data_IF_380464304480
#
_entry.id   IF_380464304480
#
_cell.length_a   1.000
_cell.length_b   1.000
_cell.length_c   1.000
_cell.angle_alpha   90.00
_cell.angle_beta   90.00
_cell.angle_gamma   90.00
#
_symmetry.space_group_name_H-M   'P 1'
#
loop_
_entity.id
_entity.type
_entity.pdbx_description
1 polymer ?
#
# COMPACT_ATOMS: atom_id res chain seq x y z
N UNK A 1 -3.00 12.79 -6.77
CA UNK A 1 -4.28 12.38 -6.32
C UNK A 1 -4.57 10.77 -5.81
N UNK A 2 -4.80 10.27 -4.87
CA UNK A 2 -5.12 9.07 -4.90
C UNK A 2 -6.45 9.20 -3.97
N UNK A 3 -7.15 7.97 -4.02
CA UNK A 3 -8.17 7.54 -3.43
C UNK A 3 -7.81 6.15 -2.66
N UNK A 4 -8.16 5.74 -1.19
CA UNK A 4 -7.79 4.81 -0.90
C UNK A 4 -8.66 3.72 0.02
N UNK A 5 -9.42 2.92 0.21
CA UNK A 5 -9.96 2.06 1.23
C UNK A 5 -8.91 1.00 2.25
N UNK A 6 -9.19 1.60 3.25
CA UNK A 6 -8.61 0.48 4.54
C UNK A 6 -9.17 -0.43 5.08
N UNK A 7 -8.76 -1.55 5.38
CA UNK A 7 -9.87 -2.50 6.53
C UNK A 7 -8.68 -2.86 6.78
N UNK A 8 -8.73 -3.08 8.82
CA UNK A 8 -7.96 -4.02 9.46
C UNK A 8 -8.86 -4.80 10.24
N UNK A 9 -8.36 -5.84 10.07
CA UNK A 9 -9.16 -7.02 11.21
C UNK A 9 -8.79 -8.13 12.12
N UNK A 10 -9.36 -8.62 13.39
CA UNK A 10 -8.96 -9.03 14.01
C UNK A 10 -9.02 -10.76 13.01
N UNK A 11 -7.69 -11.87 13.03
CA UNK A 11 -8.07 -12.72 12.32
C UNK A 11 -9.20 -13.62 12.91
N UNK A 12 -10.05 -14.73 12.28
CA UNK A 12 -10.75 -15.65 13.00
C UNK A 12 -9.93 -16.79 13.97
N UNK A 13 -9.10 -16.87 13.34
CA UNK A 13 -7.95 -18.31 13.96
C UNK A 13 -6.99 -17.83 15.39
N UNK A 14 -6.66 -16.82 15.40
CA UNK A 14 -6.31 -16.02 16.31
C UNK A 14 -6.02 -14.56 16.61
N UNK A 15 -7.36 -14.34 16.93
CA UNK A 15 -7.90 -13.05 16.98
C UNK A 15 -6.79 -11.44 18.06
N UNK A 16 -6.21 -12.64 18.96
CA UNK A 16 -5.39 -12.13 19.83
C UNK A 16 -3.85 -11.62 19.46
N UNK A 17 -3.46 -12.36 18.28
CA UNK A 17 -2.34 -12.48 17.79
C UNK A 17 -2.02 -11.85 16.32
N UNK A 18 -2.67 -12.29 15.66
CA UNK A 18 -2.60 -11.92 14.24
C UNK A 18 -4.18 -11.12 13.55
N UNK A 19 -3.78 -9.79 12.41
CA UNK A 19 -4.28 -9.12 12.09
C UNK A 19 -4.55 -9.48 10.50
N UNK A 20 -5.40 -9.08 9.61
CA UNK A 20 -5.22 -9.05 8.43
C UNK A 20 -5.24 -7.30 7.92
N UNK A 21 -4.42 -7.39 6.85
CA UNK A 21 -5.24 -5.94 6.72
C UNK A 21 -5.21 -5.98 4.67
N UNK A 22 -6.27 -5.30 4.48
CA UNK A 22 -7.00 -5.24 3.10
C UNK A 22 -6.93 -3.80 2.97
N UNK A 23 -6.05 -3.30 1.61
CA UNK A 23 -5.87 -1.95 1.32
C UNK A 23 -6.37 -1.93 -0.48
N UNK A 24 -7.17 -1.03 -0.69
CA UNK A 24 -7.32 -1.21 -1.94
C UNK A 24 -7.56 0.80 -2.33
N UNK A 25 -6.97 0.89 -3.59
CA UNK A 25 -6.67 2.26 -4.26
C UNK A 25 -6.70 2.48 -5.74
N UNK A 26 -6.58 3.72 -5.84
CA UNK A 26 -6.35 4.27 -7.35
C UNK A 26 -5.27 5.72 -7.26
N UNK A 27 -4.65 5.60 -7.78
CA UNK A 27 -3.87 6.92 -7.62
C UNK A 27 -3.53 7.06 -9.35
N UNK A 28 -3.40 8.83 -8.92
CA UNK A 28 -3.17 9.65 -10.06
C UNK A 28 -2.10 10.34 -10.02
N UNK A 29 -1.03 10.07 -10.78
CA UNK A 29 0.18 10.84 -10.35
C UNK A 29 0.34 11.60 -11.47
N UNK A 30 0.85 12.86 -11.54
CA UNK A 30 1.10 13.89 -12.35
C UNK A 30 2.31 14.66 -12.19
N UNK A 31 3.77 14.63 -13.13
CA UNK A 31 5.08 15.04 -12.92
C UNK A 31 5.21 15.96 -14.26
N UNK A 32 6.03 16.59 -14.21
CA UNK A 32 6.44 17.88 -15.23
C UNK A 32 8.00 18.13 -14.86
N UNK A 33 8.71 18.17 -16.43
CA UNK A 33 10.54 18.56 -16.14
C UNK A 33 10.60 19.81 -15.92
N UNK A 34 11.76 20.01 -15.24
CA UNK A 34 12.17 21.61 -15.28
C UNK A 34 11.89 22.96 -15.95
N UNK A 35 11.94 22.79 -17.13
CA UNK A 35 11.25 23.39 -18.25
C UNK A 35 9.85 24.15 -18.45
N UNK A 36 8.96 23.14 -17.80
CA UNK A 36 7.64 23.13 -17.85
C UNK A 36 7.06 22.50 -19.51
N UNK A 37 7.53 22.08 -20.16
CA UNK A 37 7.16 21.70 -21.42
C UNK A 37 7.31 20.21 -21.65
N UNK A 38 7.31 19.83 -20.43
CA UNK A 38 6.64 17.93 -20.79
C UNK A 38 6.15 17.53 -19.55
N UNK A 39 5.05 16.75 -19.73
CA UNK A 39 4.48 16.37 -18.94
C UNK A 39 4.02 14.58 -19.15
N UNK A 40 4.04 13.85 -18.01
CA UNK A 40 3.81 12.40 -17.32
C UNK A 40 2.50 12.59 -16.99
N UNK A 41 1.72 11.50 -16.98
CA UNK A 41 0.63 11.21 -16.14
C UNK A 41 0.10 9.79 -15.64
N UNK A 42 0.22 9.41 -14.46
CA UNK A 42 0.06 7.85 -14.46
C UNK A 42 -1.45 7.45 -13.67
N UNK A 43 -1.86 6.78 -14.13
CA UNK A 43 -3.00 6.30 -13.43
C UNK A 43 -2.72 4.91 -13.11
N UNK A 44 -2.75 4.46 -11.61
CA UNK A 44 -2.78 3.29 -11.12
C UNK A 44 -3.75 2.73 -9.97
N UNK A 45 -4.09 1.51 -10.21
CA UNK A 45 -4.68 0.80 -9.38
C UNK A 45 -4.04 -0.15 -7.92
N UNK A 46 -4.16 -0.41 -7.21
CA UNK A 46 -3.44 -0.83 -6.30
C UNK A 46 -4.34 -1.49 -4.99
N UNK A 47 -3.90 -3.18 -4.80
CA UNK A 47 -4.68 -3.68 -4.14
C UNK A 47 -3.74 -4.62 -3.50
N UNK A 48 -3.71 -4.86 -1.89
CA UNK A 48 -2.97 -5.16 -1.15
C UNK A 48 -3.74 -6.00 0.22
N UNK A 49 -3.17 -7.40 0.51
CA UNK A 49 -3.70 -7.76 1.24
C UNK A 49 -2.68 -8.13 2.07
N UNK A 50 -2.39 -8.34 3.22
CA UNK A 50 -1.87 -8.53 4.71
C UNK A 50 -2.20 -9.43 5.65
N UNK A 51 -1.09 -10.53 5.87
CA UNK A 51 -1.16 -11.04 7.72
C UNK A 51 -0.52 -9.99 8.20
N UNK A 52 -0.52 -10.31 9.76
CA UNK A 52 0.94 -9.47 10.21
C UNK A 52 0.43 -10.27 11.69
N UNK A 53 1.80 -10.56 12.63
CA UNK A 53 1.64 -11.08 14.33
C UNK A 53 1.60 -9.83 14.62
N UNK A 54 0.96 -9.99 16.21
CA UNK A 54 0.72 -8.82 16.43
C UNK A 54 1.71 -8.57 18.04
N UNK A 55 2.33 -7.92 18.57
CA UNK A 55 2.83 -7.74 19.48
C UNK A 55 2.21 -6.59 20.71
N UNK A 56 1.78 -6.58 21.49
CA UNK A 56 1.22 -5.61 22.51
C UNK A 56 2.26 -5.61 23.85
N UNK A 57 2.30 -4.47 23.72
CA UNK A 57 3.25 -3.92 25.50
C UNK A 57 4.53 -3.75 25.28
N UNK A 58 5.47 -4.36 24.34
CA UNK A 58 6.39 -4.46 23.55
C UNK A 58 7.38 -3.87 24.99
N UNK A 59 7.33 -2.67 24.89
CA UNK A 59 8.17 -1.78 25.43
C UNK A 59 7.35 -0.44 26.42
N UNK A 60 6.46 0.09 26.08
CA UNK A 60 5.94 0.83 26.60
C UNK A 60 4.26 0.37 26.88
N UNK A 61 3.38 0.87 27.95
CA UNK A 61 1.78 0.55 27.91
C UNK A 61 1.25 1.91 26.43
N UNK A 62 0.52 1.21 25.63
CA UNK A 62 0.17 1.78 24.64
C UNK A 62 0.85 1.55 23.09
N UNK A 63 1.96 0.77 23.59
CA UNK A 63 2.39 0.80 21.83
C UNK A 63 2.53 -0.77 21.72
N UNK A 64 2.29 -0.68 20.31
CA UNK A 64 2.17 -2.44 19.53
C UNK A 64 2.67 -2.54 18.33
N UNK A 65 3.64 -3.47 18.30
CA UNK A 65 3.91 -4.37 16.89
C UNK A 65 2.88 -4.86 16.25
N UNK A 66 3.32 -4.54 14.84
CA UNK A 66 2.77 -5.50 13.86
C UNK A 66 3.56 -6.05 13.07
N UNK A 67 3.57 -7.07 12.40
CA UNK A 67 5.02 -7.39 11.26
C UNK A 67 4.36 -8.90 10.65
N UNK A 68 4.31 -8.88 9.67
CA UNK A 68 4.09 -10.21 8.74
C UNK A 68 4.79 -9.86 7.05
N UNK A 69 3.89 -10.91 6.10
CA UNK A 69 3.81 -11.13 4.82
C UNK A 69 2.82 -10.07 4.25
N UNK A 70 2.71 -9.05 3.35
CA UNK A 70 1.90 -8.54 2.28
C UNK A 70 2.34 -9.42 0.82
N UNK A 71 1.26 -9.64 0.12
CA UNK A 71 0.49 -9.63 -1.48
C UNK A 71 -0.12 -8.18 -2.27
N UNK A 72 1.23 -7.74 -3.02
CA UNK A 72 0.37 -6.63 -3.54
C UNK A 72 0.25 -6.56 -5.36
N UNK A 73 -0.45 -6.51 -5.71
CA UNK A 73 -0.85 -5.73 -6.93
C UNK A 73 -1.22 -4.46 -7.52
N UNK A 74 -0.42 -4.10 -8.18
CA UNK A 74 0.00 -2.55 -9.19
C UNK A 74 -0.15 -2.45 -10.46
N UNK A 75 -1.32 -2.19 -11.44
CA UNK A 75 -1.16 -2.22 -12.55
C UNK A 75 -2.32 -1.04 -12.56
N UNK A 76 -1.75 -0.25 -14.12
CA UNK A 76 -1.84 0.72 -14.92
C UNK A 76 -1.50 1.16 -16.02
N UNK A 77 -1.20 2.36 -16.58
CA UNK A 77 -0.94 3.19 -17.81
C UNK A 77 0.08 4.26 -16.73
N UNK A 78 0.69 4.65 -17.65
CA UNK A 78 1.85 5.99 -17.47
C UNK A 78 1.34 6.54 -18.88
N UNK A 79 1.25 7.68 -19.36
CA UNK A 79 0.47 8.23 -20.09
C UNK A 79 1.76 9.57 -20.51
N UNK A 80 2.71 9.47 -21.42
CA UNK A 80 3.69 10.64 -21.90
C UNK A 80 3.37 11.33 -23.51
N UNK A 81 2.91 12.18 -23.56
CA UNK A 81 2.88 12.99 -25.10
C UNK A 81 3.93 12.86 -25.90
N UNK A 82 5.03 12.96 -25.19
CA UNK A 82 5.70 13.29 -25.73
C UNK A 82 6.96 11.89 -26.40
N UNK A 83 6.42 10.80 -25.76
CA UNK A 83 7.10 9.32 -26.30
C UNK A 83 6.02 9.42 -27.90
N UNK A 84 7.31 9.22 -28.72
CA UNK A 84 6.66 8.96 -30.23
C UNK A 84 6.62 7.48 -30.12
N UNK A 85 6.73 6.54 -29.67
CA UNK A 85 7.25 5.23 -29.83
C UNK A 85 5.84 4.53 -28.98
N UNK A 86 6.01 5.14 -27.63
CA UNK A 86 5.19 4.42 -26.41
C UNK A 86 4.53 5.57 -25.80
N UNK A 87 3.64 6.26 -26.87
CA UNK A 87 2.80 7.55 -25.85
C UNK A 87 1.89 7.29 -24.33
N UNK A 88 1.72 6.11 -24.23
CA UNK A 88 0.65 5.07 -23.64
C UNK A 88 1.83 4.02 -22.93
N UNK A 89 2.28 3.64 -21.54
CA UNK A 89 3.36 2.39 -21.48
C UNK A 89 2.11 2.12 -20.20
N UNK A 90 2.18 0.44 -19.97
CA UNK A 90 1.56 -0.40 -19.40
C UNK A 90 2.40 -0.81 -18.19
N UNK A 91 1.86 -0.45 -16.70
CA UNK A 91 2.67 -0.81 -15.52
C UNK A 91 1.74 -2.16 -14.59
N UNK A 92 2.35 -2.78 -15.07
CA UNK A 92 1.46 -4.08 -13.98
C UNK A 92 3.00 -4.63 -12.89
N UNK A 93 2.65 -4.81 -11.79
CA UNK A 93 3.04 -5.80 -10.97
C UNK A 93 2.80 -5.98 -9.80
N UNK A 94 2.99 -7.50 -9.57
CA UNK A 94 2.24 -8.37 -8.90
C UNK A 94 3.80 -8.90 -8.14
N UNK A 95 3.65 -8.40 -6.72
CA UNK A 95 4.58 -8.69 -5.41
C UNK A 95 4.04 -9.51 -3.82
N UNK A 96 5.23 -9.98 -3.88
CA UNK A 96 4.93 -10.99 -2.33
C UNK A 96 6.10 -10.06 -1.31
N UNK A 97 5.68 -9.29 -0.18
CA UNK A 97 6.73 -8.81 0.84
C UNK A 97 6.84 -8.91 1.82
N UNK A 98 7.45 -8.13 2.80
CA UNK A 98 7.32 -7.47 4.19
C UNK A 98 6.25 -6.41 4.39
N UNK A 99 5.41 -6.54 5.62
CA UNK A 99 4.62 -5.81 6.14
C UNK A 99 4.14 -5.53 7.49
N UNK A 100 5.03 -3.88 8.36
CA UNK A 100 5.08 -3.85 9.03
C UNK A 100 4.34 -2.65 9.74
N UNK A 101 4.00 -2.46 10.85
CA UNK A 101 3.14 -1.45 11.48
C UNK A 101 3.63 -1.32 13.01
N UNK A 102 3.75 0.34 13.83
CA UNK A 102 4.10 0.54 14.72
C UNK A 102 2.80 1.46 15.42
N UNK A 103 2.02 1.12 15.81
CA UNK A 103 1.03 1.82 16.67
C UNK A 103 1.03 1.83 17.97
N UNK A 104 0.62 3.48 18.26
CA UNK A 104 0.97 4.02 19.53
C UNK A 104 -0.29 4.79 19.74
N UNK A 105 -1.20 3.95 20.98
CA UNK A 105 -2.37 5.38 21.86
C UNK A 105 -1.80 5.94 22.57
N UNK A 106 -2.31 6.72 22.65
CA UNK A 106 -2.11 8.01 23.48
C UNK A 106 -3.36 8.98 23.61
N UNK A 107 -3.96 9.86 24.09
CA UNK A 107 -4.52 10.84 24.52
C UNK A 107 -4.25 12.29 24.89
N UNK A 108 -4.48 13.32 23.85
CA UNK A 108 -4.20 14.92 24.23
C UNK A 108 -5.22 15.35 25.01
N UNK A 109 -5.66 15.54 26.32
CA UNK A 109 -6.46 16.13 27.26
C UNK A 109 -7.57 15.05 26.76
N UNK A 110 -8.58 15.10 26.42
CA UNK A 110 -10.17 14.03 26.35
C UNK A 110 -10.09 13.45 24.82
N UNK A 111 -8.89 13.86 24.09
CA UNK A 111 -8.96 13.13 22.59
C UNK A 111 -8.17 11.90 22.53
N UNK A 112 -8.58 10.91 22.27
CA UNK A 112 -8.17 9.57 22.07
C UNK A 112 -7.27 10.10 21.06
N UNK A 113 -6.02 9.57 20.90
CA UNK A 113 -5.31 9.62 19.20
C UNK A 113 -4.49 8.85 19.11
N UNK A 114 -3.92 8.13 18.31
CA UNK A 114 -3.45 6.42 17.64
C UNK A 114 -2.48 7.11 16.78
N UNK A 115 -1.09 6.83 16.88
CA UNK A 115 -0.04 7.47 16.01
C UNK A 115 0.10 5.87 15.18
N UNK A 116 0.13 5.80 14.19
CA UNK A 116 0.58 4.58 13.45
C UNK A 116 1.76 5.32 12.22
N UNK A 117 2.69 4.40 12.04
CA UNK A 117 3.71 4.24 11.14
C UNK A 117 3.30 2.64 10.67
N UNK A 118 3.32 2.66 9.35
CA UNK A 118 3.30 1.45 8.66
C UNK A 118 4.32 1.73 7.65
N UNK A 119 4.96 0.29 7.28
CA UNK A 119 5.98 0.32 5.71
C UNK A 119 5.65 -1.26 5.46
N UNK A 120 5.16 -1.44 4.14
CA UNK A 120 5.41 -2.43 3.25
C UNK A 120 6.70 -2.47 1.84
N UNK A 121 7.50 -2.98 2.24
CA UNK A 121 8.65 -3.42 1.33
C UNK A 121 8.47 -4.73 0.95
N UNK A 122 8.11 -5.06 -0.67
CA UNK A 122 8.11 -6.20 -1.40
C UNK A 122 9.98 -6.73 -1.38
N UNK A 123 9.54 -8.01 -1.58
CA UNK A 123 10.99 -8.54 -1.63
C UNK A 123 10.98 -9.28 -3.20
N UNK A 124 10.26 -9.63 -3.31
CA UNK A 124 10.28 -10.60 -4.45
C UNK A 124 8.76 -10.58 -5.52
N UNK A 125 8.99 -10.42 -6.69
CA UNK A 125 7.52 -10.25 -7.54
C UNK A 125 7.96 -10.88 -9.06
N UNK A 126 6.67 -10.22 -9.98
CA UNK A 126 6.88 -10.22 -11.50
C UNK A 126 6.23 -8.72 -11.57
N UNK A 127 6.88 -7.99 -13.18
CA UNK A 127 6.25 -6.78 -13.46
C UNK A 127 6.42 -7.07 -14.99
N UNK A 128 5.76 -6.33 -15.97
CA UNK A 128 6.13 -6.36 -16.85
C UNK A 128 6.69 -5.24 -17.65
N UNK A 129 7.53 -5.36 -18.39
CA UNK A 129 8.70 -4.22 -18.79
C UNK A 129 9.08 -4.48 -20.26
N UNK A 130 8.66 -3.96 -21.28
CA UNK A 130 9.21 -4.44 -22.58
C UNK A 130 10.43 -3.80 -22.76
N UNK A 131 11.78 -4.13 -23.56
CA UNK A 131 12.82 -3.96 -24.33
C UNK A 131 12.29 -2.35 -24.27
N UNK A 132 13.48 -1.84 -24.17
CA UNK A 132 14.39 -0.02 -24.48
C UNK A 132 13.48 0.28 -26.05
N UNK A 133 14.04 -0.52 -26.76
CA UNK A 133 13.23 0.00 -28.42
C UNK A 133 11.93 -0.85 -28.95
N UNK A 134 11.71 -1.99 -27.85
CA UNK A 134 10.30 -2.51 -28.60
C UNK A 134 8.96 -1.14 -28.50
N UNK A 135 8.07 -1.22 -29.78
CA UNK A 135 6.89 -0.57 -29.52
C UNK A 135 5.66 -1.42 -29.38
N UNK A 136 4.38 -0.96 -28.56
CA UNK A 136 3.28 -1.82 -28.23
C UNK A 136 2.60 -2.73 -29.43
N UNK A 137 3.21 -1.70 -30.52
CA UNK A 137 2.81 -2.33 -32.21
C UNK A 137 3.51 -3.60 -32.25
N UNK A 138 4.59 -3.94 -31.49
CA UNK A 138 5.44 -4.83 -32.30
C UNK A 138 4.95 -5.96 -31.53
N UNK A 139 5.00 -6.03 -29.87
CA UNK A 139 3.72 -6.73 -29.21
C UNK A 139 2.55 -7.36 -29.79
N UNK A 140 1.65 -6.20 -29.88
CA UNK A 140 0.29 -6.53 -30.28
C UNK A 140 0.90 -7.44 -32.22
N UNK A 141 1.83 -7.51 -32.82
CA UNK A 141 1.78 -8.20 -34.08
C UNK A 141 2.67 -9.40 -33.58
N UNK A 142 2.58 -9.83 -32.04
CA UNK A 142 3.35 -11.25 -31.54
C UNK A 142 4.81 -11.40 -31.16
N UNK A 143 5.39 -10.22 -30.90
CA UNK A 143 6.48 -10.10 -30.23
C UNK A 143 6.23 -10.23 -28.66
N UNK A 144 6.53 -11.38 -28.58
CA UNK A 144 6.19 -11.56 -26.83
C UNK A 144 7.33 -11.75 -25.72
N UNK A 145 8.50 -11.52 -26.19
CA UNK A 145 9.79 -11.83 -25.57
C UNK A 145 10.28 -10.87 -24.68
N UNK A 146 11.24 -11.27 -23.33
CA UNK A 146 11.15 -10.31 -22.44
C UNK A 146 10.18 -9.34 -21.70
N UNK A 147 8.74 -9.63 -22.07
CA UNK A 147 7.63 -8.86 -21.56
C UNK A 147 7.69 -9.06 -19.75
N UNK A 148 7.77 -10.00 -19.64
CA UNK A 148 7.69 -10.08 -17.85
C UNK A 148 8.97 -10.48 -17.33
N UNK A 149 8.97 -9.88 -16.34
CA UNK A 149 10.17 -10.09 -15.59
C UNK A 149 10.22 -10.64 -13.79
N UNK A 150 11.03 -11.40 -13.34
CA UNK A 150 11.37 -11.58 -12.06
C UNK A 150 11.72 -10.16 -11.36
N UNK A 151 11.24 -9.90 -10.07
CA UNK A 151 11.60 -8.44 -9.52
C UNK A 151 12.38 -9.11 -7.92
N UNK A 152 13.27 -8.55 -7.52
CA UNK A 152 14.34 -8.78 -6.53
C UNK A 152 15.01 -7.71 -6.09
N UNK A 153 15.26 -7.80 -5.12
CA UNK A 153 15.99 -6.30 -4.55
C UNK A 153 17.62 -6.05 -4.99
N UNK A 154 18.15 -7.06 -6.27
CA UNK A 154 18.71 -6.79 -7.07
C UNK A 154 18.71 -5.57 -8.51
N UNK A 155 17.55 -5.99 -8.92
CA UNK A 155 16.67 -5.17 -9.84
C UNK A 155 15.30 -4.04 -9.82
N UNK A 156 15.05 -4.31 -8.66
CA UNK A 156 13.79 -3.74 -8.55
C UNK A 156 13.93 -3.77 -7.17
N UNK A 157 13.70 -2.29 -6.42
CA UNK A 157 12.87 -1.98 -5.14
C UNK A 157 12.23 -1.31 -4.92
N UNK A 158 11.06 -1.40 -3.83
CA UNK A 158 10.09 -0.41 -3.85
C UNK A 158 10.01 -0.38 -1.99
N UNK A 159 9.17 0.71 -1.85
CA UNK A 159 8.97 0.85 -0.32
C UNK A 159 7.74 1.63 -0.70
N UNK A 160 6.81 1.63 0.80
CA UNK A 160 5.93 1.96 0.63
C UNK A 160 5.46 2.37 2.28
N UNK A 161 5.55 3.44 2.69
CA UNK A 161 5.79 4.15 4.43
C UNK A 161 4.63 4.97 4.04
N UNK A 162 4.05 5.41 5.56
CA UNK A 162 2.90 5.85 5.89
C UNK A 162 3.05 6.36 7.46
N UNK A 163 2.65 7.86 8.16
CA UNK A 163 2.99 8.03 9.14
C UNK A 163 1.36 8.51 9.03
N UNK A 164 0.61 8.12 10.15
CA UNK A 164 -0.76 8.47 10.40
C UNK A 164 -1.29 9.13 12.00
N UNK A 165 -1.78 10.09 12.09
CA UNK A 165 -2.59 10.15 13.27
C UNK A 165 -3.90 10.05 13.10
N UNK A 166 -4.34 8.95 13.93
CA UNK A 166 -5.92 8.97 13.73
C UNK A 166 -6.98 9.37 15.06
N UNK A 167 -7.90 10.47 14.74
CA UNK A 167 -8.34 11.56 15.97
C UNK A 167 -9.43 10.39 16.42
N UNK A 168 -9.80 9.95 17.53
CA UNK A 168 -11.13 9.36 17.94
C UNK A 168 -12.21 10.57 18.37
N UNK A 169 -13.22 10.87 17.05
CA UNK A 169 -14.47 11.76 17.62
C UNK A 169 -15.38 11.10 18.00
N UNK A 170 -15.46 9.97 18.78
CA UNK A 170 -16.68 9.09 19.35
C UNK A 170 -16.61 8.10 18.21
N UNK A 171 -17.72 8.12 17.46
CA UNK A 171 -17.86 6.68 16.60
C UNK A 171 -16.80 6.89 15.25
N UNK A 172 -16.88 7.93 14.66
CA UNK A 172 -16.15 8.44 13.88
C UNK A 172 -14.53 8.73 14.12
N UNK A 173 -13.34 8.01 13.11
CA UNK A 173 -11.98 8.64 13.14
C UNK A 173 -11.48 9.40 11.94
N UNK A 174 -11.38 10.35 12.80
CA UNK A 174 -10.70 11.66 11.54
C UNK A 174 -8.89 11.08 11.18
N UNK A 175 -8.79 10.58 10.28
CA UNK A 175 -7.18 10.52 9.74
C UNK A 175 -6.91 11.56 9.19
N UNK A 176 -5.14 11.70 9.58
CA UNK A 176 -3.92 13.24 8.94
C UNK A 176 -3.04 11.78 8.79
N UNK A 177 -2.77 11.96 7.58
CA UNK A 177 -1.48 11.33 7.08
C UNK A 177 -0.14 11.79 6.45
N UNK A 178 1.14 11.77 6.24
CA UNK A 178 1.84 11.58 5.31
C UNK A 178 1.99 10.27 4.77
N UNK A 179 2.01 9.81 3.18
CA UNK A 179 2.44 8.29 2.83
C UNK A 179 3.67 9.50 1.43
N UNK A 180 4.23 8.01 1.84
CA UNK A 180 5.55 8.29 1.04
C UNK A 180 5.94 6.96 0.17
N UNK A 181 6.09 6.99 -1.43
CA UNK A 181 6.33 5.71 -1.82
C UNK A 181 7.57 6.05 -2.87
N UNK A 182 8.55 5.10 -2.56
CA UNK A 182 9.87 5.07 -3.59
C UNK A 182 9.44 3.76 -4.57
N UNK A 183 9.77 3.80 -5.46
CA UNK A 183 10.06 2.79 -6.24
C UNK A 183 11.13 2.77 -7.35
N UNK A 184 12.14 2.17 -7.73
CA UNK A 184 13.40 1.84 -8.56
C UNK A 184 13.15 0.50 -8.98
N UNK A 185 13.71 0.48 -10.59
CA UNK A 185 13.66 -0.65 -11.43
C UNK A 185 15.17 -0.34 -12.17
N UNK A 186 15.73 -1.25 -12.33
CA UNK A 186 16.83 -1.60 -13.50
C UNK A 186 17.04 -2.52 -14.11
N UNK A 187 16.40 -2.76 -15.67
CA UNK A 187 15.93 -3.90 -16.48
C UNK A 187 15.89 -3.46 -17.54
N UNK A 188 16.36 -4.61 -18.56
CA UNK A 188 16.53 -4.09 -19.79
C UNK A 188 16.67 -2.73 -20.34
N UNK A 189 18.54 -2.42 -19.77
CA UNK A 189 18.82 -0.85 -19.90
C UNK A 189 17.92 0.12 -19.89
N UNK A 190 16.72 -0.05 -19.09
CA UNK A 190 15.94 1.01 -18.44
C UNK A 190 16.17 1.04 -16.76
N UNK A 191 16.33 2.53 -16.87
CA UNK A 191 16.20 2.99 -15.17
C UNK A 191 14.79 3.49 -14.89
N UNK A 192 13.94 2.86 -14.17
CA UNK A 192 12.73 4.37 -13.55
C UNK A 192 13.33 4.04 -12.83
N UNK A 193 12.63 5.24 -12.19
CA UNK A 193 12.50 6.10 -10.48
C UNK A 193 11.50 6.74 -10.23
N UNK A 194 10.58 6.34 -9.47
CA UNK A 194 9.40 6.66 -9.10
C UNK A 194 9.28 7.19 -7.22
N UNK A 195 9.18 8.51 -7.23
CA UNK A 195 9.16 8.99 -6.07
C UNK A 195 7.73 9.59 -5.57
N UNK A 196 6.56 9.05 -4.85
CA UNK A 196 5.65 10.23 -5.06
C UNK A 196 5.60 10.61 -3.45
N UNK A 197 4.88 11.88 -3.32
CA UNK A 197 4.33 12.40 -1.70
C UNK A 197 2.72 12.56 -1.58
N UNK A 198 2.30 12.00 -0.38
CA UNK A 198 0.76 12.18 -0.15
C UNK A 198 0.38 12.90 1.21
N UNK A 199 -0.16 13.91 0.92
CA UNK A 199 -0.51 14.45 2.34
C UNK A 199 -2.23 13.86 2.39
N UNK A 200 -2.41 12.83 3.30
CA UNK A 200 -3.75 12.12 3.10
C UNK A 200 -4.49 12.29 4.34
N UNK A 201 -5.76 12.53 4.15
CA UNK A 201 -7.06 12.90 5.04
C UNK A 201 -7.83 11.77 4.89
N UNK A 202 -8.43 11.29 5.57
CA UNK A 202 -8.96 10.00 5.85
C UNK A 202 -10.48 9.99 6.73
N UNK A 203 -11.62 9.32 6.60
CA UNK A 203 -12.43 9.23 7.27
C UNK A 203 -12.79 7.77 8.17
N UNK A 204 -13.04 7.23 8.90
CA UNK A 204 -13.07 5.79 9.49
C UNK A 204 -14.00 5.60 10.39
N UNK A 205 -14.09 4.52 10.94
CA UNK A 205 -14.73 3.68 12.20
C UNK A 205 -14.51 2.63 12.49
N UNK A 206 -14.91 1.98 13.59
CA UNK A 206 -14.89 1.01 14.44
C UNK A 206 -16.15 -0.44 13.39
N UNK A 207 -15.79 -1.35 13.37
CA UNK A 207 -17.01 -1.65 12.75
C UNK A 207 -16.87 -3.34 13.33
N UNK A 208 -18.29 -4.08 14.16
CA UNK A 208 -17.82 -4.96 14.70
C UNK A 208 -18.29 -6.17 13.89
N UNK A 209 -17.83 -7.25 13.64
CA UNK A 209 -17.72 -8.51 13.13
C UNK A 209 -18.40 -9.03 13.94
N UNK A 210 -20.33 -9.29 13.97
CA UNK A 210 -20.58 -10.31 14.57
C UNK A 210 -20.77 -11.48 13.65
N UNK A 211 -20.21 -12.44 13.62
CA UNK A 211 -20.45 -13.75 12.93
C UNK A 211 -21.78 -13.63 12.84
N UNK A 212 -22.49 -14.27 11.43
CA UNK A 212 -24.20 -15.28 11.82
C UNK A 212 -24.04 -16.07 12.54
N UNK A 213 -23.40 -16.89 12.65
CA UNK A 213 -23.23 -18.69 13.20
C UNK A 213 -22.30 -18.33 14.82
N UNK A 214 -22.66 -17.78 15.55
CA UNK A 214 -22.17 -17.86 16.73
C UNK A 214 -23.34 -17.02 17.96
N UNK A 215 -24.49 -18.24 18.11
CA UNK A 215 -25.60 -18.15 19.04
C UNK A 215 -24.50 -18.87 20.62
N UNK A 216 -23.31 -18.16 20.49
CA UNK A 216 -22.61 -18.68 21.72
C UNK A 216 -22.44 -17.05 22.60
N UNK A 217 -22.70 -16.84 23.63
CA UNK A 217 -22.86 -15.74 24.80
C UNK A 217 -21.75 -15.33 24.32
N UNK A 218 -22.01 -13.78 23.96
CA UNK A 218 -20.97 -12.57 23.86
C UNK A 218 -20.26 -12.54 25.46
N UNK A 219 -18.92 -13.11 24.67
CA UNK A 219 -18.01 -13.03 25.58
C UNK A 219 -17.46 -11.77 25.43
N UNK A 220 -17.59 -10.96 26.82
CA UNK A 220 -17.31 -9.95 27.16
C UNK A 220 -15.94 -9.06 26.69
N UNK A 221 -15.08 -9.79 25.95
CA UNK A 221 -14.05 -8.87 25.31
C UNK A 221 -14.10 -9.10 24.21
N UNK A 222 -14.04 -7.77 23.58
CA UNK A 222 -13.98 -6.79 22.13
C UNK A 222 -12.63 -7.34 22.08
N UNK A 223 -12.02 -7.64 20.97
CA UNK A 223 -11.15 -7.84 20.23
C UNK A 223 -10.40 -6.87 19.41
N UNK A 224 -10.10 -5.54 19.86
CA UNK A 224 -9.78 -4.72 18.71
C UNK A 224 -7.98 -4.79 17.84
N UNK A 225 -7.87 -4.48 17.00
CA UNK A 225 -6.78 -5.13 15.63
C UNK A 225 -5.59 -4.01 15.90
N UNK A 226 -6.92 -2.83 16.09
CA UNK A 226 -5.60 -1.38 16.32
C UNK A 226 -5.25 -0.54 17.75
N UNK A 227 -6.58 -0.60 18.25
CA UNK A 227 -7.10 -0.01 19.41
C UNK A 227 -7.14 -0.96 20.52
N UNK A 228 -6.61 -0.55 21.51
CA UNK A 228 -6.39 -1.21 23.05
C UNK A 228 -7.59 -0.35 24.48
#
# INVERSE_FOLDING_TARGET
MALNYEAQQATGFAPEKWTRQLNLGVDYDYTHNKAGNHSMHALMINAQWGLMHKWNHTFTRGLQFQLGGATQFRGGALYNAYNSNNVVSARIFWNIGLMGQAIFNTHIKRLPITLRYQATMPVAGVFFSPDYDEAYYEIYLGNHDNLIHMGWWGNRFDLDHMLSADLHLGNTILRIAYRNRISSSWINHINTRDMAHYLVIGIGGEFLNIGAKRNKKLNNNIISSIYQ
#
